data_IF_696339321992
#
_entry.id   IF_696339321992
#
_cell.length_a   1.000
_cell.length_b   1.000
_cell.length_c   1.000
_cell.angle_alpha   90.00
_cell.angle_beta   90.00
_cell.angle_gamma   90.00
#
_symmetry.space_group_name_H-M   'P 1'
#
loop_
_entity.id
_entity.type
_entity.pdbx_description
1 polymer ?
#
# COMPACT_ATOMS: atom_id res chain seq x y z
N UNK A 1 10.13 24.59 12.72
CA UNK A 1 9.39 24.68 11.49
C UNK A 1 9.68 23.40 10.84
N UNK A 2 9.53 22.43 11.47
CA UNK A 2 9.24 20.83 10.17
C UNK A 2 7.96 19.89 10.89
N UNK A 3 6.70 20.48 11.32
CA UNK A 3 5.82 19.61 11.61
C UNK A 3 4.60 20.11 10.21
N UNK A 4 4.59 21.18 9.61
CA UNK A 4 3.51 21.61 8.58
C UNK A 4 3.41 20.86 7.01
N UNK A 5 4.45 20.09 7.23
CA UNK A 5 4.35 19.74 5.54
C UNK A 5 3.34 18.33 5.40
N UNK A 6 3.40 17.51 6.24
CA UNK A 6 2.14 16.43 6.33
C UNK A 6 0.87 17.13 6.35
N UNK A 7 0.19 17.81 7.13
CA UNK A 7 -1.04 18.89 7.30
C UNK A 7 -1.50 19.08 5.79
N UNK A 8 -0.86 19.17 4.61
CA UNK A 8 -0.97 20.08 3.63
C UNK A 8 -1.75 19.26 2.66
N UNK A 9 -2.12 17.88 2.80
CA UNK A 9 -2.65 17.02 1.56
C UNK A 9 -4.20 16.71 1.69
N UNK A 10 -4.35 17.10 3.02
CA UNK A 10 -5.76 17.07 3.30
C UNK A 10 -6.79 18.33 3.44
N UNK A 11 -6.06 19.56 3.71
CA UNK A 11 -7.12 20.52 3.75
C UNK A 11 -7.80 21.85 3.01
N UNK A 12 -6.96 21.06 1.66
CA UNK A 12 -7.76 22.35 0.33
C UNK A 12 -8.98 22.09 -0.23
N UNK A 13 -9.58 20.69 0.19
CA UNK A 13 -10.68 20.49 -0.98
C UNK A 13 -12.20 21.21 -0.20
N UNK A 14 -12.05 22.57 0.30
CA UNK A 14 -13.07 22.64 0.76
C UNK A 14 -13.27 24.80 0.57
N UNK A 15 -13.19 24.55 -0.86
CA UNK A 15 -13.48 26.49 -1.30
C UNK A 15 -13.51 25.61 -2.71
N UNK A 16 -14.43 25.55 -3.65
CA UNK A 16 -15.14 26.08 -4.66
C UNK A 16 -15.74 24.57 -5.32
N UNK A 17 -16.95 24.99 -4.43
CA UNK A 17 -18.57 24.50 -4.95
C UNK A 17 -19.41 25.79 -4.97
N UNK A 18 -19.14 26.33 -6.42
CA UNK A 18 -20.54 26.97 -6.77
C UNK A 18 -20.47 26.66 -8.52
N UNK A 19 -21.21 26.66 -8.65
CA UNK A 19 -22.09 26.19 -10.25
C UNK A 19 -21.47 24.73 -10.97
N UNK A 20 -22.01 24.22 -11.27
CA UNK A 20 -23.39 23.92 -11.76
C UNK A 20 -23.87 22.36 -12.00
N UNK A 21 -25.20 22.75 -11.80
CA UNK A 21 -26.05 21.47 -11.93
C UNK A 21 -26.39 20.88 -13.05
N UNK A 22 -26.93 19.72 -13.23
CA UNK A 22 -27.81 19.15 -14.05
C UNK A 22 -26.74 18.54 -15.35
N UNK A 23 -26.40 17.39 -15.45
CA UNK A 23 -27.84 16.43 -16.55
C UNK A 23 -27.41 15.05 -16.35
N UNK A 24 -28.81 14.18 -16.45
CA UNK A 24 -29.25 13.03 -15.78
C UNK A 24 -27.96 11.96 -17.34
N UNK A 25 -28.04 10.96 -17.24
CA UNK A 25 -28.79 9.57 -18.10
C UNK A 25 -28.23 8.20 -17.21
N UNK A 26 -29.40 7.41 -17.28
CA UNK A 26 -29.30 6.03 -17.05
C UNK A 26 -29.14 5.18 -18.30
N UNK A 27 -28.30 4.12 -17.86
CA UNK A 27 -28.38 2.98 -18.21
C UNK A 27 -27.80 1.74 -17.42
N UNK A 28 -28.26 0.77 -17.12
CA UNK A 28 -28.79 -0.67 -16.29
C UNK A 28 -27.80 -1.67 -17.02
N UNK A 29 -27.22 -1.99 -16.70
CA UNK A 29 -26.91 -3.62 -17.60
C UNK A 29 -26.84 -4.69 -16.21
N UNK A 30 -27.63 -5.23 -16.34
CA UNK A 30 -27.57 -6.84 -15.26
C UNK A 30 -26.59 -7.52 -16.12
N UNK A 31 -25.96 -8.28 -14.89
CA UNK A 31 -25.22 -9.89 -15.22
C UNK A 31 -25.12 -10.40 -14.50
N UNK A 32 -26.02 -11.96 -15.24
CA UNK A 32 -26.41 -13.13 -13.97
C UNK A 32 -25.11 -13.67 -13.95
N UNK A 33 -24.10 -14.38 -12.99
CA UNK A 33 -23.57 -15.06 -12.67
C UNK A 33 -23.93 -16.39 -11.32
N UNK A 34 -23.87 -17.10 -12.00
CA UNK A 34 -24.27 -18.38 -10.74
C UNK A 34 -23.23 -18.54 -10.08
N UNK A 35 -24.00 -19.05 -8.68
CA UNK A 35 -23.29 -19.42 -7.42
C UNK A 35 -22.89 -21.23 -7.50
N UNK A 36 -21.64 -21.21 -7.49
CA UNK A 36 -20.87 -22.72 -7.46
C UNK A 36 -20.43 -22.76 -5.85
N UNK A 37 -21.41 -23.49 -4.80
CA UNK A 37 -21.29 -24.19 -3.62
C UNK A 37 -19.31 -24.93 -3.64
N UNK A 38 -18.67 -24.72 -3.10
CA UNK A 38 -17.71 -25.94 -2.37
C UNK A 38 -17.35 -25.63 -1.11
N UNK A 39 -17.75 -26.39 -0.37
CA UNK A 39 -17.40 -26.55 1.33
C UNK A 39 -15.93 -26.98 1.25
N UNK A 40 -15.19 -26.68 2.28
CA UNK A 40 -14.41 -27.42 3.14
C UNK A 40 -13.83 -26.94 4.66
N UNK A 41 -13.57 -27.69 5.02
CA UNK A 41 -13.56 -28.06 6.39
C UNK A 41 -12.79 -27.25 7.55
N UNK A 42 -13.64 -26.48 8.37
CA UNK A 42 -12.81 -26.36 9.58
C UNK A 42 -12.24 -26.86 10.50
N UNK A 43 -11.30 -27.23 10.73
CA UNK A 43 -10.12 -27.50 12.13
C UNK A 43 -9.32 -26.46 13.19
N UNK A 44 -10.27 -26.69 14.19
CA UNK A 44 -9.88 -26.29 15.38
C UNK A 44 -8.97 -26.91 15.94
N UNK A 45 -7.64 -26.00 16.45
CA UNK A 45 -7.01 -26.70 17.64
C UNK A 45 -5.90 -25.55 18.00
N UNK A 46 -6.47 -24.78 19.07
CA UNK A 46 -5.71 -24.13 20.10
C UNK A 46 -4.91 -24.97 21.11
N UNK A 47 -3.82 -24.70 21.48
CA UNK A 47 -2.80 -25.29 22.41
C UNK A 47 -1.91 -24.20 22.38
N UNK A 48 -1.79 -23.52 23.37
CA UNK A 48 -0.70 -22.39 23.82
C UNK A 48 0.40 -23.32 24.94
N UNK A 49 1.78 -23.23 24.13
CA UNK A 49 3.11 -23.17 25.51
C UNK A 49 3.38 -22.15 25.22
N UNK A 50 3.91 -21.47 26.28
CA UNK A 50 4.40 -20.71 27.12
C UNK A 50 5.58 -20.86 27.70
N UNK A 51 6.72 -20.59 26.87
CA UNK A 51 7.91 -20.66 26.99
C UNK A 51 8.95 -19.90 26.63
N UNK A 52 9.55 -19.05 27.27
CA UNK A 52 10.48 -17.75 27.09
C UNK A 52 11.74 -17.52 25.95
N UNK A 53 11.75 -16.57 24.75
CA UNK A 53 12.75 -16.15 24.07
C UNK A 53 12.13 -14.49 23.74
N UNK A 54 12.75 -13.52 24.58
CA UNK A 54 13.02 -12.32 24.56
C UNK A 54 14.44 -11.76 23.30
N UNK A 55 14.59 -12.96 22.76
CA UNK A 55 15.69 -12.58 22.24
C UNK A 55 15.48 -12.85 20.66
N UNK A 56 14.83 -13.67 20.11
CA UNK A 56 14.48 -14.21 19.13
C UNK A 56 13.46 -13.45 17.74
N UNK A 57 12.94 -12.30 18.54
CA UNK A 57 12.47 -11.41 17.58
C UNK A 57 13.18 -10.46 16.71
N UNK A 58 14.00 -9.67 17.96
CA UNK A 58 14.90 -8.72 17.61
C UNK A 58 15.92 -9.04 16.72
N UNK A 59 16.60 -10.31 16.41
CA UNK A 59 17.54 -11.02 15.58
C UNK A 59 16.78 -11.40 14.08
N UNK A 60 15.49 -11.95 14.16
CA UNK A 60 14.50 -12.26 12.88
C UNK A 60 14.74 -10.39 12.22
N UNK A 61 13.78 -9.56 13.15
CA UNK A 61 13.90 -8.62 12.73
C UNK A 61 15.25 -7.45 11.81
N UNK A 62 16.29 -7.83 12.53
CA UNK A 62 17.78 -6.76 11.73
C UNK A 62 18.11 -7.96 10.25
N UNK A 63 17.76 -9.13 10.05
CA UNK A 63 18.30 -9.57 9.10
C UNK A 63 17.37 -9.25 7.77
N UNK A 64 16.42 -8.34 7.75
CA UNK A 64 15.45 -7.90 6.89
C UNK A 64 15.38 -6.86 6.34
N UNK A 65 16.09 -6.24 6.77
CA UNK A 65 16.76 -4.27 7.13
C UNK A 65 17.65 -4.04 5.70
N UNK A 66 18.06 -4.61 5.34
CA UNK A 66 19.90 -4.58 4.34
C UNK A 66 19.60 -5.16 3.06
N UNK A 67 19.55 -3.95 2.45
CA UNK A 67 19.65 -4.59 0.54
C UNK A 67 20.89 -4.69 0.41
N UNK A 68 21.48 -5.83 0.09
CA UNK A 68 22.80 -6.27 -0.14
C UNK A 68 22.77 -6.76 -1.92
N UNK A 69 23.57 -5.46 -2.63
CA UNK A 69 23.67 -5.73 -4.16
C UNK A 69 24.96 -6.07 -4.51
N UNK A 70 25.55 -6.49 -5.12
CA UNK A 70 27.02 -6.50 -5.82
C UNK A 70 27.08 -5.58 -6.62
N UNK A 71 28.62 -5.02 -6.42
CA UNK A 71 28.57 -3.67 -7.17
C UNK A 71 28.23 -4.08 -8.73
N UNK A 72 28.33 -5.09 -9.67
CA UNK A 72 27.75 -5.22 -10.82
C UNK A 72 25.86 -5.23 -10.54
N UNK A 73 25.39 -5.53 -9.92
CA UNK A 73 24.21 -5.73 -10.05
C UNK A 73 23.52 -3.94 -9.41
N UNK A 74 24.57 -3.19 -8.94
CA UNK A 74 23.98 -2.02 -8.89
C UNK A 74 24.39 -1.68 -9.54
N UNK A 75 25.51 -1.23 -11.10
CA UNK A 75 25.54 -1.02 -11.75
C UNK A 75 24.57 -1.34 -12.80
N UNK A 76 24.37 -2.45 -13.37
CA UNK A 76 23.26 -2.58 -14.44
C UNK A 76 21.80 -2.43 -13.69
N UNK A 77 21.49 -2.24 -12.47
CA UNK A 77 20.27 -1.71 -12.08
C UNK A 77 20.12 -0.31 -12.23
N UNK A 78 21.14 0.69 -11.95
CA UNK A 78 21.23 1.94 -12.42
C UNK A 78 21.38 1.80 -13.69
N UNK A 79 21.77 1.22 -14.42
CA UNK A 79 21.47 1.24 -16.18
C UNK A 79 20.39 1.33 -16.55
N UNK A 80 19.72 0.16 -16.46
CA UNK A 80 18.26 -0.55 -16.56
C UNK A 80 17.13 0.77 -16.09
N UNK A 81 17.36 0.94 -14.71
CA UNK A 81 16.25 2.10 -13.90
C UNK A 81 15.99 3.97 -15.02
N UNK A 82 17.68 4.15 -15.23
CA UNK A 82 17.97 5.34 -16.59
C UNK A 82 17.00 5.28 -17.24
N UNK A 83 17.56 4.13 -18.46
CA UNK A 83 16.65 3.88 -19.29
C UNK A 83 15.38 3.68 -19.21
N UNK A 84 14.62 2.84 -18.35
CA UNK A 84 13.21 3.10 -18.22
C UNK A 84 12.61 4.37 -17.73
N UNK A 85 13.35 5.69 -16.88
CA UNK A 85 12.76 6.67 -16.76
C UNK A 85 12.82 7.83 -17.60
N UNK A 86 14.22 7.13 -19.05
CA UNK A 86 13.66 7.88 -19.95
C UNK A 86 12.05 7.50 -21.06
N UNK A 87 11.71 6.98 -20.60
CA UNK A 87 9.91 7.02 -21.04
C UNK A 87 9.06 8.06 -20.84
N UNK A 88 9.55 8.57 -19.66
CA UNK A 88 8.53 10.35 -19.24
C UNK A 88 8.79 10.39 -17.73
N UNK A 89 8.45 11.22 -17.27
CA UNK A 89 8.52 11.90 -15.66
C UNK A 89 8.03 11.07 -14.47
N UNK A 90 6.93 10.30 -15.52
CA UNK A 90 6.45 9.50 -14.05
C UNK A 90 6.80 7.97 -14.73
N UNK A 91 7.36 7.68 -15.62
CA UNK A 91 7.25 6.08 -16.00
C UNK A 91 9.12 5.68 -15.77
N UNK A 92 9.22 4.54 -15.21
CA UNK A 92 8.03 3.05 -15.07
C UNK A 92 6.96 3.23 -14.35
N UNK A 93 6.86 4.32 -13.41
CA UNK A 93 5.86 3.77 -12.15
C UNK A 93 4.58 3.74 -12.50
N UNK A 94 4.09 4.66 -13.61
CA UNK A 94 3.06 4.60 -14.04
C UNK A 94 2.82 3.24 -14.48
N UNK A 95 3.38 2.81 -15.47
CA UNK A 95 3.62 1.23 -16.31
C UNK A 95 3.18 -0.15 -15.20
N UNK A 96 3.94 0.07 -14.18
CA UNK A 96 3.72 -0.88 -12.62
C UNK A 96 2.93 -0.78 -12.45
N UNK A 97 2.08 0.26 -11.79
CA UNK A 97 0.92 0.64 -11.12
C UNK A 97 -0.14 -0.30 -12.56
N UNK A 98 -0.29 0.25 -13.43
CA UNK A 98 -0.90 -0.17 -14.46
C UNK A 98 -1.29 -1.56 -14.84
N UNK A 99 0.50 -2.19 -14.54
CA UNK A 99 0.73 -4.13 -14.57
C UNK A 99 -0.05 -3.82 -13.26
N UNK A 100 0.03 -3.64 -12.40
CA UNK A 100 -0.48 -3.96 -11.01
C UNK A 100 -2.07 -4.12 -10.89
N UNK A 101 -2.68 -3.44 -11.96
CA UNK A 101 -4.37 -3.87 -11.94
C UNK A 101 -4.33 -4.82 -13.20
N UNK A 102 -3.76 -4.97 -13.50
CA UNK A 102 -3.89 -6.26 -14.32
C UNK A 102 -4.11 -7.50 -13.53
N UNK A 103 -2.96 -7.65 -12.72
CA UNK A 103 -2.56 -8.56 -11.52
C UNK A 103 -3.75 -8.97 -10.93
N UNK A 104 -4.06 -7.85 -10.44
CA UNK A 104 -5.09 -7.65 -9.18
C UNK A 104 -6.32 -6.49 -9.50
N UNK A 105 -7.66 -6.77 -10.35
CA UNK A 105 -8.79 -5.55 -10.35
C UNK A 105 -8.67 -5.26 -8.67
N UNK A 106 -8.74 -5.30 -7.84
CA UNK A 106 -8.94 -4.83 -6.62
C UNK A 106 -8.27 -3.33 -6.47
N UNK A 107 -6.75 -4.00 -6.62
CA UNK A 107 -6.06 -2.81 -6.74
C UNK A 107 -6.31 -1.38 -8.05
N UNK A 108 -7.01 -1.90 -9.06
CA UNK A 108 -7.44 -0.50 -9.75
C UNK A 108 -8.46 -0.11 -8.99
N UNK A 109 -9.57 -0.74 -8.48
CA UNK A 109 -10.43 -0.55 -7.92
C UNK A 109 -10.29 0.68 -6.54
N UNK A 110 -9.19 0.36 -5.88
CA UNK A 110 -8.70 1.28 -4.50
C UNK A 110 -8.00 2.49 -5.00
N UNK A 111 -7.51 2.35 -6.41
CA UNK A 111 -6.64 3.29 -6.65
C UNK A 111 -7.56 4.39 -7.33
N UNK A 112 -8.77 3.81 -8.19
CA UNK A 112 -9.67 4.61 -8.65
C UNK A 112 -10.84 5.33 -8.26
N UNK A 113 -10.87 4.47 -7.18
CA UNK A 113 -11.91 4.95 -5.76
C UNK A 113 -12.91 6.27 -6.56
N UNK A 114 -13.99 7.42 -6.43
CA UNK A 114 -14.17 7.83 -6.71
C UNK A 114 -14.81 8.57 -8.28
N UNK A 115 -14.88 9.86 -8.14
CA UNK A 115 -14.94 10.55 -9.67
C UNK A 115 -13.74 10.42 -10.41
N UNK A 116 -14.10 10.39 -11.95
CA UNK A 116 -12.78 9.67 -12.72
C UNK A 116 -11.65 10.73 -12.47
N UNK A 117 -11.79 12.03 -12.24
CA UNK A 117 -10.62 12.62 -12.44
C UNK A 117 -10.02 12.97 -10.86
N UNK A 118 -10.43 12.42 -9.75
CA UNK A 118 -9.52 12.10 -8.59
C UNK A 118 -8.93 10.56 -7.98
N UNK A 119 -9.26 9.63 -8.86
CA UNK A 119 -8.68 8.75 -9.29
C UNK A 119 -7.37 8.74 -10.10
N UNK A 120 -7.52 9.58 -11.05
CA UNK A 120 -6.28 9.71 -11.99
C UNK A 120 -5.22 10.42 -11.14
N UNK A 121 -5.58 11.44 -10.37
CA UNK A 121 -5.20 12.43 -9.86
C UNK A 121 -4.45 11.25 -8.56
N UNK A 122 -5.10 10.39 -7.98
CA UNK A 122 -4.39 9.41 -7.00
C UNK A 122 -3.15 8.37 -7.47
N UNK A 123 -3.50 8.35 -8.41
CA UNK A 123 -2.50 7.11 -9.55
C UNK A 123 -1.31 7.71 -9.59
N UNK A 124 -1.85 9.64 -10.04
CA UNK A 124 -0.36 10.38 -10.30
C UNK A 124 0.40 10.84 -9.27
N UNK A 125 -0.39 10.95 -7.91
CA UNK A 125 0.23 11.14 -6.90
C UNK A 125 1.53 9.89 -6.51
N UNK A 126 0.77 8.81 -6.24
CA UNK A 126 1.24 7.45 -6.53
C UNK A 126 2.42 6.88 -6.88
N UNK A 127 2.55 7.08 -8.58
CA UNK A 127 3.46 6.94 -9.09
C UNK A 127 4.70 8.29 -9.17
N UNK A 128 4.45 9.95 -8.68
CA UNK A 128 5.36 10.85 -8.46
C UNK A 128 5.96 9.91 -7.01
N UNK A 129 5.26 9.69 -5.66
CA UNK A 129 5.85 9.12 -4.42
C UNK A 129 7.32 7.77 -4.81
N UNK A 130 5.97 6.96 -5.81
CA UNK A 130 7.12 5.92 -6.00
C UNK A 130 8.25 6.17 -6.63
N UNK A 131 8.41 6.99 -7.69
CA UNK A 131 9.45 7.46 -8.40
C UNK A 131 10.39 8.58 -7.88
N UNK A 132 10.29 9.11 -6.99
CA UNK A 132 11.06 10.03 -5.92
C UNK A 132 12.22 9.27 -4.94
N UNK A 133 11.14 7.93 -4.57
CA UNK A 133 11.82 6.75 -3.28
C UNK A 133 12.58 5.80 -3.88
N UNK A 134 12.04 5.52 -5.30
CA UNK A 134 13.25 4.98 -6.56
C UNK A 134 14.16 5.47 -6.56
N UNK A 135 14.08 6.99 -6.92
CA UNK A 135 15.58 7.20 -7.71
C UNK A 135 16.68 7.86 -6.29
N UNK A 136 15.97 7.76 -5.46
CA UNK A 136 16.62 8.20 -3.91
C UNK A 136 17.56 6.84 -4.20
N UNK A 137 16.93 5.73 -3.56
CA UNK A 137 17.07 4.32 -3.23
C UNK A 137 18.21 3.47 -4.72
N UNK A 138 17.86 4.15 -5.77
CA UNK A 138 19.07 3.66 -7.03
C UNK A 138 20.12 4.34 -6.92
N UNK A 139 19.74 5.58 -6.99
CA UNK A 139 21.07 6.65 -7.26
C UNK A 139 22.21 6.36 -6.16
N UNK A 140 21.47 5.88 -4.39
CA UNK A 140 22.39 6.08 -3.20
C UNK A 140 22.48 7.54 -2.75
N UNK A 141 22.22 8.69 -3.43
CA UNK A 141 22.17 9.83 -2.85
C UNK A 141 21.58 10.24 -1.57
N UNK A 142 21.01 9.13 -0.67
CA UNK A 142 20.66 9.44 0.55
C UNK A 142 20.85 8.30 1.19
N UNK A 143 20.74 8.14 3.13
CA UNK A 143 21.16 7.26 3.50
C UNK A 143 19.77 6.25 3.51
N UNK A 144 20.14 4.75 3.65
CA UNK A 144 19.21 4.03 3.39
C UNK A 144 17.95 3.57 4.20
N UNK A 145 18.70 4.07 5.64
CA UNK A 145 17.47 4.38 6.57
C UNK A 145 16.54 5.47 6.42
N UNK A 146 16.91 6.91 5.99
CA UNK A 146 15.68 7.49 5.25
C UNK A 146 14.89 7.11 4.30
N UNK A 147 14.82 6.26 3.26
CA UNK A 147 14.40 5.31 2.21
C UNK A 147 13.20 4.72 2.73
N UNK A 148 13.95 4.11 3.92
CA UNK A 148 13.34 2.85 4.89
C UNK A 148 12.32 3.51 5.42
N UNK A 149 12.77 4.43 6.16
CA UNK A 149 11.39 5.32 6.76
C UNK A 149 10.22 5.66 5.74
N UNK A 150 10.64 6.56 4.89
CA UNK A 150 9.81 6.64 3.66
C UNK A 150 8.84 5.74 3.38
N UNK A 151 9.50 4.69 2.76
CA UNK A 151 8.67 3.15 3.15
C UNK A 151 7.50 2.87 3.51
N UNK A 152 8.27 3.10 5.13
CA UNK A 152 7.58 2.21 6.29
C UNK A 152 5.81 3.39 5.94
N UNK A 153 6.99 4.57 6.42
CA UNK A 153 5.68 5.81 6.15
C UNK A 153 4.09 5.57 5.21
N UNK A 154 5.14 5.48 3.74
CA UNK A 154 3.75 4.90 2.41
C UNK A 154 2.77 3.57 2.82
N UNK A 155 3.45 2.58 3.86
CA UNK A 155 3.03 1.51 3.98
C UNK A 155 2.07 1.67 4.95
N UNK A 156 2.25 2.50 6.29
CA UNK A 156 1.47 3.03 6.75
C UNK A 156 0.23 3.66 6.20
N UNK A 157 0.42 4.58 5.66
CA UNK A 157 -0.46 4.98 5.00
C UNK A 157 -1.78 4.43 3.95
N UNK A 158 -1.47 3.47 3.81
CA UNK A 158 -2.31 2.38 3.35
C UNK A 158 -3.70 1.85 4.16
N UNK A 159 -3.32 2.02 5.18
CA UNK A 159 -4.34 1.68 6.47
C UNK A 159 -5.65 2.85 6.20
N UNK A 160 -5.18 4.14 5.87
CA UNK A 160 -6.19 5.17 5.98
C UNK A 160 -6.82 5.04 5.25
N UNK A 161 -6.73 4.09 3.56
CA UNK A 161 -7.33 3.62 2.74
C UNK A 161 -8.31 2.52 2.97
N UNK A 162 -8.08 1.83 4.41
CA UNK A 162 -9.17 0.71 5.12
C UNK A 162 -10.57 1.75 5.64
N UNK A 163 -9.96 2.50 6.45
CA UNK A 163 -11.08 2.88 7.24
C UNK A 163 -12.14 3.73 6.43
N UNK A 164 -11.61 4.47 5.13
CA UNK A 164 -12.70 5.60 4.32
C UNK A 164 -13.39 4.37 3.22
N UNK A 165 -12.98 2.95 3.28
CA UNK A 165 -13.38 2.07 2.73
C UNK A 165 -15.09 1.27 3.37
N UNK A 166 -14.28 1.64 5.03
CA UNK A 166 -15.28 0.66 5.63
C UNK A 166 -16.32 1.37 6.25
N UNK A 167 -16.28 2.82 6.30
CA UNK A 167 -17.18 3.89 7.09
C UNK A 167 -18.65 4.30 5.65
N UNK A 168 -18.13 4.24 4.73
CA UNK A 168 -20.25 4.08 3.78
C UNK A 168 -20.56 3.68 3.96
N UNK A 169 -21.12 4.04 5.23
CA UNK A 169 -22.96 3.87 5.85
C UNK A 169 -23.88 4.82 4.77
N UNK A 170 -24.29 4.22 3.60
CA UNK A 170 -25.60 4.98 3.23
C UNK A 170 -26.80 4.92 3.73
N UNK A 171 -26.94 6.22 4.24
CA UNK A 171 -28.49 6.11 4.93
C UNK A 171 -29.24 6.08 4.21
N UNK A 172 -29.36 5.76 3.22
CA UNK A 172 -30.71 5.65 2.03
C UNK A 172 -30.71 4.20 1.72
N UNK A 173 -30.16 3.22 1.37
CA UNK A 173 -29.94 1.64 1.33
C UNK A 173 -29.18 0.60 2.64
N UNK A 174 -29.76 0.44 3.04
CA UNK A 174 -29.76 -1.40 3.80
C UNK A 174 -28.91 -2.07 3.29
N UNK A 175 -28.42 -1.80 2.38
CA UNK A 175 -26.91 -2.44 1.93
C UNK A 175 -25.01 -1.70 1.95
N UNK A 176 -24.94 -2.50 2.54
CA UNK A 176 -23.28 -1.59 3.22
C UNK A 176 -22.65 -2.02 1.91
N UNK A 177 -22.24 -0.92 0.66
CA UNK A 177 -21.56 -0.98 -0.05
C UNK A 177 -19.75 -1.19 0.11
N UNK A 178 -19.55 -3.04 0.82
CA UNK A 178 -18.16 -2.95 1.31
C UNK A 178 -17.50 -2.88 0.28
N UNK A 179 -16.21 -1.43 0.52
CA UNK A 179 -15.45 -1.27 -0.52
C UNK A 179 -14.56 -2.59 -0.30
N UNK A 180 -13.79 -2.39 -1.11
CA UNK A 180 -12.88 -4.10 -1.08
C UNK A 180 -11.75 -3.09 0.06
N UNK A 181 -11.35 -4.05 1.20
CA UNK A 181 -10.37 -3.06 2.06
C UNK A 181 -8.77 -3.42 1.46
N UNK A 182 -7.92 -2.52 1.61
CA UNK A 182 -6.75 -2.72 1.62
C UNK A 182 -6.18 -3.94 2.05
N UNK A 183 -5.05 -5.18 1.63
CA UNK A 183 -4.64 -5.73 2.47
C UNK A 183 -3.78 -6.72 1.81
N UNK A 184 -2.57 -7.26 2.94
CA UNK A 184 -1.13 -7.55 2.39
C UNK A 184 -1.17 -7.82 1.08
N UNK A 185 -1.94 -8.52 0.22
CA UNK A 185 -1.90 -9.45 -0.94
C UNK A 185 -1.66 -8.50 -1.73
N UNK A 186 -1.90 -7.25 -1.66
CA UNK A 186 -2.11 -6.28 -2.53
C UNK A 186 -0.52 -5.57 -2.88
N UNK A 187 0.13 -6.14 -1.57
CA UNK A 187 1.69 -5.57 -2.16
C UNK A 187 2.47 -6.71 -2.72
N UNK A 188 2.34 -8.28 -2.81
CA UNK A 188 2.24 -8.81 -3.49
C UNK A 188 1.76 -9.26 -4.89
N UNK A 189 1.04 -8.84 -5.24
CA UNK A 189 0.34 -7.98 -6.61
C UNK A 189 0.83 -7.54 -7.06
N UNK A 190 1.27 -6.40 -5.79
CA UNK A 190 2.75 -4.93 -6.63
C UNK A 190 3.74 -5.18 -6.94
N UNK A 191 4.54 -6.03 -6.08
CA UNK A 191 5.41 -7.08 -6.09
C UNK A 191 5.84 -7.84 -8.01
N UNK A 192 5.06 -8.26 -7.75
CA UNK A 192 5.00 -9.38 -9.38
C UNK A 192 4.92 -8.52 -10.62
N UNK A 193 3.89 -7.69 -10.04
CA UNK A 193 3.88 -6.62 -11.66
C UNK A 193 4.89 -5.89 -12.05
N UNK A 194 5.77 -5.67 -10.48
CA UNK A 194 6.89 -4.34 -10.83
C UNK A 194 8.50 -5.32 -11.73
N UNK A 195 7.88 -6.83 -11.07
CA UNK A 195 9.11 -7.69 -11.04
C UNK A 195 9.19 -8.17 -12.73
N UNK A 196 7.80 -8.20 -13.51
CA UNK A 196 7.33 -8.47 -14.72
C UNK A 196 7.97 -7.15 -15.23
N UNK A 197 7.16 -5.89 -15.53
CA UNK A 197 8.09 -4.62 -15.91
C UNK A 197 9.64 -4.50 -15.83
N UNK A 198 10.21 -5.51 -14.77
CA UNK A 198 12.02 -4.91 -15.30
C UNK A 198 12.24 -6.24 -15.71
N UNK A 199 11.92 -6.75 -16.65
CA UNK A 199 12.15 -7.49 -17.52
C UNK A 199 12.43 -6.65 -18.63
N UNK A 200 11.62 -5.99 -19.08
CA UNK A 200 11.41 -4.87 -20.16
C UNK A 200 12.74 -3.62 -20.30
N UNK A 201 13.22 -3.84 -19.51
CA UNK A 201 14.03 -2.33 -18.91
C UNK A 201 15.48 -2.43 -19.78
N UNK A 202 16.09 -1.57 -19.92
CA UNK A 202 17.56 -1.31 -20.52
C UNK A 202 17.48 -2.68 -22.00
N UNK A 203 18.89 -2.34 -22.64
CA UNK A 203 19.08 -2.91 -23.88
C UNK A 203 19.43 -4.45 -23.81
N UNK A 204 19.06 -4.90 -24.94
CA UNK A 204 19.15 -6.76 -24.54
C UNK A 204 20.17 -7.65 -24.25
N UNK A 205 21.38 -6.54 -24.07
CA UNK A 205 22.38 -7.09 -23.52
C UNK A 205 22.55 -6.70 -21.57
N UNK A 206 21.44 -5.78 -21.22
CA UNK A 206 21.35 -5.81 -19.94
C UNK A 206 20.76 -6.33 -19.19
N UNK A 207 19.60 -7.34 -20.12
CA UNK A 207 18.47 -8.16 -19.91
C UNK A 207 19.04 -9.44 -19.65
N UNK A 208 19.77 -9.46 -18.90
CA UNK A 208 20.60 -10.77 -17.97
C UNK A 208 19.91 -11.16 -16.77
N UNK A 209 20.59 -12.45 -15.88
CA UNK A 209 19.90 -13.18 -14.74
C UNK A 209 20.93 -12.12 -13.58
N UNK A 210 21.84 -11.55 -14.01
CA UNK A 210 22.28 -11.04 -13.16
C UNK A 210 21.57 -9.35 -12.69
N UNK A 211 21.55 -8.95 -13.52
CA UNK A 211 20.32 -7.67 -13.25
C UNK A 211 18.79 -8.10 -13.12
N UNK A 212 18.69 -9.09 -13.37
CA UNK A 212 17.05 -9.67 -12.64
C UNK A 212 17.29 -9.87 -11.50
N UNK A 213 18.28 -10.71 -10.92
CA UNK A 213 19.00 -10.82 -9.50
C UNK A 213 18.85 -9.66 -8.63
N UNK A 214 19.41 -8.40 -9.23
CA UNK A 214 19.57 -7.21 -8.42
C UNK A 214 17.92 -6.58 -8.20
N UNK A 215 17.27 -6.59 -9.46
CA UNK A 215 15.90 -5.99 -9.56
C UNK A 215 15.14 -6.93 -8.60
N UNK A 216 15.06 -8.48 -8.42
CA UNK A 216 14.04 -8.76 -7.58
C UNK A 216 14.55 -8.68 -5.98
N UNK A 217 16.02 -8.56 -5.90
CA UNK A 217 16.38 -8.41 -4.10
C UNK A 217 15.90 -6.81 -4.11
N UNK A 218 15.77 -5.68 -5.37
CA UNK A 218 15.21 -4.48 -4.64
C UNK A 218 13.74 -4.09 -4.45
N UNK A 219 12.85 -5.06 -5.56
CA UNK A 219 11.41 -5.14 -5.19
C UNK A 219 11.05 -5.61 -3.84
N UNK A 220 11.88 -6.74 -3.25
CA UNK A 220 11.63 -7.49 -2.38
C UNK A 220 11.49 -6.45 -1.85
N UNK A 221 13.09 -5.87 -1.18
CA UNK A 221 13.03 -4.88 -0.22
C UNK A 221 11.99 -4.17 0.25
N UNK A 222 11.93 -3.27 -1.30
CA UNK A 222 10.75 -2.52 -1.01
C UNK A 222 9.26 -2.62 -0.24
N UNK A 223 8.90 -3.74 -1.08
CA UNK A 223 7.41 -4.66 -0.52
C UNK A 223 7.70 -4.93 0.56
N UNK A 224 8.66 -5.20 1.53
CA UNK A 224 8.81 -5.51 3.10
C UNK A 224 8.73 -4.25 3.90
N UNK A 225 9.67 -3.50 3.03
CA UNK A 225 8.82 -2.38 4.00
C UNK A 225 7.88 -1.56 4.11
N UNK A 226 7.14 -1.56 2.67
CA UNK A 226 5.79 -1.32 2.71
C UNK A 226 5.27 -2.32 4.04
N UNK A 227 5.14 -3.55 4.02
CA UNK A 227 4.58 -4.54 4.59
C UNK A 227 5.01 -4.25 6.39
N UNK A 228 5.66 -3.94 6.40
CA UNK A 228 5.99 -3.53 7.51
C UNK A 228 5.78 -2.16 8.43
N UNK A 229 5.26 -1.42 7.54
CA UNK A 229 4.68 -0.44 7.93
C UNK A 229 2.95 -0.49 8.56
N UNK A 230 2.81 -1.00 6.63
CA UNK A 230 1.03 -1.73 6.95
C UNK A 230 1.04 -2.12 8.02
N UNK A 231 1.44 -3.41 8.51
CA UNK A 231 1.85 -4.20 9.91
C UNK A 231 1.86 -3.21 11.38
N UNK A 232 2.71 -2.61 11.42
CA UNK A 232 2.68 -1.89 12.25
C UNK A 232 1.84 -1.40 12.75
N UNK A 233 1.21 0.02 11.71
CA UNK A 233 0.25 0.90 11.53
C UNK A 233 -1.21 -0.37 12.35
N UNK A 234 -1.38 -1.56 11.94
CA UNK A 234 -2.99 -2.07 12.10
C UNK A 234 -2.78 -2.72 13.57
N UNK A 235 -1.70 -3.19 13.94
CA UNK A 235 -1.21 -3.50 15.35
C UNK A 235 -1.09 -2.09 16.15
N UNK A 236 -0.73 -1.13 15.81
CA UNK A 236 -1.27 0.17 16.71
C UNK A 236 -2.49 0.88 16.36
N UNK A 237 -3.20 0.71 15.66
CA UNK A 237 -4.67 0.63 15.77
C UNK A 237 -5.54 0.07 16.50
N UNK A 238 -5.10 -1.06 16.67
CA UNK A 238 -5.42 -2.33 17.90
C UNK A 238 -5.63 -2.01 18.61
N UNK A 239 -3.79 -1.59 19.41
CA UNK A 239 -4.22 -1.17 20.55
C UNK A 239 -4.75 0.31 21.04
N UNK A 240 -4.58 1.21 20.46
CA UNK A 240 -5.36 2.35 20.47
C UNK A 240 -7.01 1.96 20.73
N UNK A 241 -7.54 0.76 19.80
CA UNK A 241 -9.02 0.59 20.06
C UNK A 241 -9.34 -0.10 21.46
N UNK A 242 -8.51 -1.46 21.52
CA UNK A 242 -8.40 -1.41 23.10
C UNK A 242 -8.30 -0.87 24.34
N UNK A 243 -7.14 0.15 24.02
CA UNK A 243 -7.24 1.64 24.98
C UNK A 243 -8.61 2.16 25.40
N UNK A 244 -9.25 2.47 23.88
CA UNK A 244 -10.56 2.92 24.44
C UNK A 244 -11.71 2.74 24.20
N UNK A 245 -11.87 1.27 24.43
CA UNK A 245 -12.75 0.48 25.36
C UNK A 245 -12.34 0.53 26.58
N UNK A 246 -11.65 -0.01 26.79
CA UNK A 246 -10.83 0.26 28.39
C UNK A 246 -11.44 1.75 29.24
N UNK A 247 -10.71 2.56 29.05
CA UNK A 247 -11.13 3.72 29.09
C UNK A 247 -12.77 4.29 28.89
N UNK A 248 -13.58 3.72 27.87
CA UNK A 248 -15.55 4.03 28.36
C UNK A 248 -15.75 3.19 29.16
N UNK A 249 -15.96 1.86 29.68
CA UNK A 249 -15.94 0.86 30.36
C UNK A 249 -15.47 1.58 32.08
N UNK A 250 -14.51 2.05 31.93
CA UNK A 250 -13.90 2.79 33.44
C UNK A 250 -14.80 4.35 33.66
N UNK A 251 -15.22 4.59 32.97
CA UNK A 251 -16.02 6.42 32.26
C UNK A 251 -17.59 5.74 33.10
N UNK A 252 -17.84 4.68 32.97
CA UNK A 252 -19.25 4.05 32.87
C UNK A 252 -19.81 3.32 34.43
N UNK A 253 -18.43 3.17 34.80
CA UNK A 253 -18.41 2.53 35.85
C UNK A 253 -17.91 3.52 37.43
N UNK A 254 -17.46 4.59 36.76
CA UNK A 254 -17.14 5.66 37.70
C UNK A 254 -18.69 6.54 38.19
N UNK A 255 -19.43 6.49 37.22
CA UNK A 255 -20.66 7.02 37.01
C UNK A 255 -21.35 6.60 38.33
N UNK A 256 -21.66 5.31 37.76
CA UNK A 256 -22.66 4.20 38.87
C UNK A 256 -22.22 3.96 40.23
N UNK A 257 -20.93 4.13 40.30
CA UNK A 257 -20.35 4.36 41.92
C UNK A 257 -20.95 5.57 42.91
N UNK A 258 -21.06 6.61 42.06
CA UNK A 258 -21.11 7.91 42.57
C UNK A 258 -22.97 8.49 42.75
N UNK A 259 -23.66 6.90 42.36
CA UNK A 259 -25.60 7.41 42.51
C UNK A 259 -25.62 6.75 44.13
#
# INVERSE_FOLDING_TARGET
MRKIFIRFILADSMQQISKSLNNDSLMERHNHRQRGKLNYSRSSLHTCSQSETLSGRDLMRNRSSSLNLTATQLLLVRKTWSHARNQGALEPALSIFRNSFYKCGEIRSLIMDGPKNMGYERLKKHAKSFTDIMDRLITGLEAKEIVIEELRKAGRAHLCLLRDNCTKFDNKSNTQLIGCPFRLIHFDHFASAMIERTLEWGEKKDRNKTTQTGWTKIVLFIVEQLREGYQDAIREERRERQKRTVTQKVKYDECHIRQ
#
